data_IF_648648092820
#
_entry.id   IF_648648092820
#
_cell.length_a   1.000
_cell.length_b   1.000
_cell.length_c   1.000
_cell.angle_alpha   90.00
_cell.angle_beta   90.00
_cell.angle_gamma   90.00
#
_symmetry.space_group_name_H-M   'P 1'
#
loop_
_entity.id
_entity.type
_entity.pdbx_description
1 polymer ?
#
# COMPACT_ATOMS: atom_id res chain seq x y z
N UNK A 1 20.96 27.99 12.53
CA UNK A 1 20.32 27.90 13.42
C UNK A 1 19.26 28.36 12.78
N UNK A 2 18.82 28.38 11.95
CA UNK A 2 17.25 29.13 11.31
C UNK A 2 16.20 27.65 10.61
N UNK A 3 16.62 26.53 10.68
CA UNK A 3 15.91 25.50 10.03
C UNK A 3 14.57 24.86 11.20
N UNK A 4 15.42 24.63 12.13
CA UNK A 4 14.62 24.19 13.93
C UNK A 4 13.58 24.66 13.90
N UNK A 5 13.08 26.07 14.26
CA UNK A 5 12.68 27.28 14.15
C UNK A 5 10.93 27.40 13.57
N UNK A 6 11.30 25.88 12.08
CA UNK A 6 9.92 26.01 11.88
C UNK A 6 9.20 24.76 11.89
N UNK A 7 9.59 24.29 13.00
CA UNK A 7 8.79 23.08 13.60
C UNK A 7 8.44 22.97 14.82
N UNK A 8 7.24 22.93 15.23
CA UNK A 8 7.01 22.44 16.44
C UNK A 8 7.72 21.10 17.41
N UNK A 9 8.66 21.87 18.34
CA UNK A 9 9.26 20.36 18.80
C UNK A 9 8.69 19.00 19.67
N UNK A 10 7.38 18.87 19.50
CA UNK A 10 6.42 17.55 20.13
C UNK A 10 6.05 17.46 19.06
N UNK A 11 6.32 17.69 17.30
CA UNK A 11 6.20 17.04 16.18
C UNK A 11 7.60 16.37 16.19
N UNK A 12 8.50 17.22 15.94
CA UNK A 12 9.96 16.12 15.76
C UNK A 12 10.58 15.30 16.50
N UNK A 13 10.00 15.24 17.85
CA UNK A 13 10.35 14.50 19.03
C UNK A 13 9.39 13.34 18.56
N UNK A 14 8.65 12.73 17.92
CA UNK A 14 7.94 11.89 17.67
C UNK A 14 8.96 10.19 17.31
N UNK A 15 9.10 10.17 18.25
CA UNK A 15 9.56 8.43 17.99
C UNK A 15 9.12 7.53 18.52
N UNK A 16 9.08 6.31 17.49
CA UNK A 16 7.95 5.24 17.48
C UNK A 16 9.06 4.37 17.53
N UNK A 17 9.03 2.72 18.04
CA UNK A 17 9.77 1.78 17.74
C UNK A 17 10.14 1.37 16.55
N UNK A 18 9.00 1.83 15.09
CA UNK A 18 8.79 1.47 14.15
C UNK A 18 10.72 2.46 13.79
N UNK A 19 10.83 3.32 14.68
CA UNK A 19 12.39 4.45 14.06
C UNK A 19 13.81 3.42 14.28
N UNK A 20 13.44 2.20 15.35
CA UNK A 20 14.63 1.94 15.94
C UNK A 20 14.76 0.75 15.17
N UNK A 21 14.40 0.01 14.16
CA UNK A 21 13.52 -1.27 12.94
C UNK A 21 15.96 -1.09 12.36
N UNK A 22 16.62 -1.62 12.55
CA UNK A 22 17.93 -1.86 11.72
C UNK A 22 17.84 -2.06 10.27
N UNK A 23 18.76 -1.36 9.27
CA UNK A 23 19.02 -2.20 7.93
C UNK A 23 19.37 -3.83 8.35
N UNK A 24 19.79 -4.28 8.80
CA UNK A 24 19.87 -5.65 9.06
C UNK A 24 18.29 -6.07 9.25
N UNK A 25 17.63 -6.26 10.47
CA UNK A 25 16.62 -6.37 10.19
C UNK A 25 15.82 -6.09 9.25
N UNK A 26 15.66 -4.96 8.41
CA UNK A 26 15.01 -4.92 6.99
C UNK A 26 15.29 -5.47 6.34
N UNK A 27 16.88 -5.70 5.92
CA UNK A 27 17.20 -7.45 5.03
C UNK A 27 16.93 -8.66 5.97
N UNK A 28 16.56 -8.81 6.29
CA UNK A 28 16.02 -9.95 7.04
C UNK A 28 14.47 -10.24 6.60
N UNK A 29 13.93 -9.39 7.43
CA UNK A 29 11.99 -9.11 7.10
C UNK A 29 11.31 -8.22 6.44
N UNK A 30 12.23 -7.45 5.14
CA UNK A 30 11.34 -6.27 4.67
C UNK A 30 11.90 -6.42 3.18
N UNK A 31 12.73 -7.87 2.98
CA UNK A 31 13.51 -7.81 1.71
C UNK A 31 13.39 -9.29 1.42
N UNK A 32 12.47 -9.66 0.21
CA UNK A 32 12.14 -10.94 -0.10
C UNK A 32 13.62 -11.77 -0.45
N UNK A 33 13.66 -12.88 -0.48
CA UNK A 33 14.87 -13.96 -1.23
C UNK A 33 15.00 -13.43 -2.70
N UNK A 34 13.58 -13.35 -3.81
CA UNK A 34 13.44 -12.66 -5.26
C UNK A 34 14.23 -11.64 -5.01
N UNK A 35 13.56 -11.11 -4.10
CA UNK A 35 13.88 -9.39 -4.29
C UNK A 35 15.75 -8.97 -4.57
N UNK A 36 15.63 -9.80 -3.61
CA UNK A 36 17.73 -9.49 -2.79
C UNK A 36 18.13 -10.66 -4.71
N UNK A 37 18.16 -11.82 -4.58
CA UNK A 37 18.65 -11.98 -6.01
C UNK A 37 18.19 -11.23 -7.53
N UNK A 38 17.10 -10.53 -7.72
CA UNK A 38 16.74 -9.53 -8.38
C UNK A 38 18.30 -8.28 -8.98
N UNK A 39 18.21 -7.67 -7.48
CA UNK A 39 18.84 -6.72 -7.46
C UNK A 39 20.48 -7.25 -6.93
N UNK A 40 20.84 -8.45 -6.77
CA UNK A 40 22.13 -9.12 -6.76
C UNK A 40 22.99 -8.76 -5.48
N UNK A 41 24.50 -8.52 -5.51
CA UNK A 41 24.61 -8.59 -4.50
C UNK A 41 24.96 -6.99 -4.07
N UNK A 42 25.15 -6.44 -2.98
CA UNK A 42 25.26 -5.28 -2.50
C UNK A 42 27.13 -4.95 -3.01
N UNK A 43 27.02 -3.79 -3.80
CA UNK A 43 28.65 -2.93 -4.11
C UNK A 43 29.03 -1.84 -3.24
N UNK A 44 28.39 -1.16 -2.91
CA UNK A 44 28.73 0.40 -1.96
C UNK A 44 27.38 0.64 -0.91
N UNK A 45 27.52 0.97 -0.22
CA UNK A 45 26.78 1.59 1.03
C UNK A 45 27.07 2.98 1.33
N UNK A 46 25.46 3.89 1.22
CA UNK A 46 25.97 5.06 1.68
C UNK A 46 24.73 5.81 3.68
N UNK A 47 24.90 6.43 4.17
CA UNK A 47 23.64 6.39 4.96
C UNK A 47 24.43 8.00 5.47
N UNK A 48 23.01 8.47 5.13
CA UNK A 48 22.74 10.25 5.32
C UNK A 48 21.62 10.38 6.08
N UNK A 49 21.99 11.41 6.81
CA UNK A 49 20.20 12.44 7.54
C UNK A 49 20.45 13.15 6.42
N UNK A 50 18.90 13.41 6.05
CA UNK A 50 18.05 14.27 4.75
C UNK A 50 17.00 14.98 5.42
N UNK A 51 16.60 16.18 5.05
CA UNK A 51 15.65 17.31 5.65
C UNK A 51 15.45 17.94 4.17
N UNK A 52 15.58 17.51 2.98
CA UNK A 52 15.25 18.15 1.55
C UNK A 52 14.00 16.89 1.39
N UNK A 53 13.18 17.38 -0.02
CA UNK A 53 12.51 16.10 -0.35
C UNK A 53 13.58 15.99 -2.19
N UNK A 54 14.49 16.69 -2.09
CA UNK A 54 15.32 16.52 -3.24
C UNK A 54 15.92 14.57 -3.08
N UNK A 55 15.80 14.07 -4.02
CA UNK A 55 16.10 12.97 -4.11
C UNK A 55 17.43 12.72 -4.35
N UNK A 56 18.50 11.21 -3.97
CA UNK A 56 19.96 10.60 -4.38
C UNK A 56 19.71 10.55 -5.98
N UNK A 57 18.16 9.94 -6.07
CA UNK A 57 17.61 9.69 -7.30
C UNK A 57 16.71 9.98 -8.19
N UNK A 58 16.54 10.44 -9.08
CA UNK A 58 15.64 11.21 -9.51
C UNK A 58 14.16 10.98 -9.76
N UNK A 59 14.43 9.58 -9.95
CA UNK A 59 13.35 8.91 -10.22
C UNK A 59 12.12 8.80 -9.13
N UNK A 60 13.03 8.63 -7.77
CA UNK A 60 12.59 8.48 -6.82
C UNK A 60 11.93 9.49 -6.01
N UNK A 61 10.93 10.03 -5.92
CA UNK A 61 10.08 10.72 -5.09
C UNK A 61 10.34 10.86 -3.54
N UNK A 62 10.30 11.91 -2.89
CA UNK A 62 9.74 11.50 -1.23
C UNK A 62 8.35 11.67 -1.45
N UNK A 63 7.49 10.63 -1.16
CA UNK A 63 6.23 11.07 -0.76
C UNK A 63 5.47 11.49 0.37
N UNK A 64 4.61 12.72 -0.35
CA UNK A 64 4.21 13.53 1.22
C UNK A 64 2.76 14.15 0.15
N UNK A 65 1.89 14.05 1.01
CA UNK A 65 0.48 14.31 0.62
C UNK A 65 0.09 15.81 0.44
N UNK A 66 1.07 17.00 1.43
CA UNK A 66 0.84 18.23 1.52
C UNK A 66 1.87 18.73 0.57
N UNK A 67 2.23 18.30 -0.80
CA UNK A 67 3.19 18.52 -1.44
C UNK A 67 4.40 19.39 -1.11
N UNK A 68 4.80 18.95 -0.51
CA UNK A 68 6.17 19.20 0.27
C UNK A 68 6.12 21.17 0.57
N UNK A 69 4.86 21.28 0.97
CA UNK A 69 4.82 22.44 1.74
C UNK A 69 4.19 22.39 2.82
N UNK A 70 5.25 23.08 3.77
CA UNK A 70 5.49 23.55 5.29
C UNK A 70 5.12 24.54 5.97
N UNK A 71 3.91 24.76 6.29
CA UNK A 71 4.07 26.59 6.88
C UNK A 71 4.40 27.81 5.60
N UNK A 72 3.88 27.33 4.61
CA UNK A 72 3.84 28.26 3.52
C UNK A 72 5.43 28.08 2.98
N UNK A 73 6.39 26.85 3.08
CA UNK A 73 7.71 26.86 2.34
C UNK A 73 7.40 25.49 1.93
N UNK A 74 7.76 25.29 0.58
CA UNK A 74 7.85 24.38 -0.87
C UNK A 74 9.25 23.61 -0.63
N UNK A 75 9.65 22.25 -0.42
CA UNK A 75 10.30 21.57 -0.99
C UNK A 75 10.88 20.98 0.39
N UNK A 76 10.73 21.01 1.69
CA UNK A 76 10.92 20.60 2.97
C UNK A 76 10.02 19.77 3.28
N UNK A 77 10.77 18.71 3.81
CA UNK A 77 9.91 17.72 4.70
C UNK A 77 10.04 17.92 6.63
N UNK A 78 9.09 17.48 7.12
CA UNK A 78 8.36 18.16 8.23
C UNK A 78 9.40 17.67 9.31
N UNK A 79 9.74 15.98 8.68
CA UNK A 79 10.89 15.00 9.51
C UNK A 79 12.08 14.89 8.87
N UNK A 80 13.24 15.68 9.15
CA UNK A 80 14.68 14.47 8.86
C UNK A 80 14.61 13.63 8.78
N UNK A 81 14.84 12.54 7.57
CA UNK A 81 15.02 11.04 7.76
C UNK A 81 16.92 11.01 7.44
N UNK A 82 16.91 9.60 8.15
CA UNK A 82 17.72 8.45 7.78
C UNK A 82 17.41 8.14 5.95
N UNK A 83 18.82 8.44 5.02
CA UNK A 83 18.56 7.99 3.91
C UNK A 83 19.58 6.75 3.83
N UNK A 84 19.40 5.39 3.87
CA UNK A 84 20.13 4.25 3.56
C UNK A 84 20.38 4.24 2.28
N UNK A 85 21.37 3.77 1.59
CA UNK A 85 21.46 3.60 -0.37
C UNK A 85 22.58 2.78 0.05
N UNK A 86 21.90 1.48 -0.48
CA UNK A 86 22.68 0.48 -1.08
C UNK A 86 22.81 0.06 -2.37
N UNK A 87 23.69 0.44 -2.98
CA UNK A 87 23.63 0.20 -4.86
C UNK A 87 24.32 -1.38 -4.65
N UNK A 88 23.25 -1.87 -5.49
CA UNK A 88 23.76 -3.34 -5.83
C UNK A 88 23.89 -3.85 -7.51
N UNK A 89 24.60 -4.76 -7.98
CA UNK A 89 24.99 -5.30 -9.11
C UNK A 89 23.89 -4.58 -10.50
N UNK A 90 22.71 -4.87 -9.75
CA UNK A 90 21.60 -4.52 -11.02
C UNK A 90 20.97 -3.42 -10.52
N UNK A 91 20.65 -2.49 -9.87
CA UNK A 91 19.99 -1.58 -8.87
C UNK A 91 20.96 -1.02 -7.89
N UNK A 92 19.62 -0.74 -6.81
CA UNK A 92 19.56 -0.34 -5.47
C UNK A 92 18.47 -0.75 -5.00
N UNK A 93 19.12 -0.74 -3.71
CA UNK A 93 18.15 -1.02 -1.87
C UNK A 93 18.38 0.72 -1.30
N UNK A 94 16.79 1.06 -1.21
CA UNK A 94 16.99 2.62 -0.45
C UNK A 94 16.15 2.25 0.81
N UNK A 95 16.43 2.38 2.18
CA UNK A 95 16.01 2.68 3.41
C UNK A 95 15.67 4.20 3.94
N UNK A 96 14.71 4.59 3.77
CA UNK A 96 14.24 5.56 4.68
C UNK A 96 13.31 5.41 5.71
N UNK A 97 13.86 5.68 6.66
CA UNK A 97 13.87 5.88 8.17
C UNK A 97 13.69 7.42 8.62
N UNK A 98 11.92 7.79 9.47
CA UNK A 98 11.85 8.89 9.88
C UNK A 98 11.20 8.70 11.32
N UNK A 99 10.75 9.35 12.74
CA UNK A 99 10.49 9.19 13.57
C UNK A 99 9.33 8.34 13.68
N UNK A 100 8.44 7.45 12.71
CA UNK A 100 7.06 6.78 12.73
C UNK A 100 6.71 6.04 11.72
N UNK A 101 7.82 6.06 10.73
CA UNK A 101 7.88 5.59 9.28
C UNK A 101 9.12 4.65 8.81
N UNK A 102 9.02 3.33 8.53
CA UNK A 102 10.30 3.17 7.89
C UNK A 102 9.54 2.29 6.69
N UNK A 103 10.38 2.82 5.08
CA UNK A 103 9.91 2.37 3.94
C UNK A 103 11.18 1.82 3.02
N UNK A 104 10.86 1.23 2.22
CA UNK A 104 12.05 0.19 1.63
C UNK A 104 11.96 0.20 -0.06
N UNK A 105 12.90 0.53 -0.51
CA UNK A 105 12.91 0.47 -1.82
C UNK A 105 14.06 -0.04 -2.52
N UNK A 106 12.90 -1.31 -3.70
CA UNK A 106 13.91 -1.88 -4.29
C UNK A 106 13.69 -1.05 -5.75
N UNK A 107 14.79 -0.80 -6.23
CA UNK A 107 14.91 -0.15 -7.93
C UNK A 107 16.14 -0.99 -8.63
N UNK A 108 15.15 -1.58 -9.82
CA UNK A 108 16.04 -2.45 -10.60
C UNK A 108 16.34 -1.88 -12.12
N UNK A 109 17.33 -1.91 -13.15
CA UNK A 109 18.33 -1.20 -13.73
C UNK A 109 19.21 -0.19 -13.51
N UNK A 110 19.53 0.23 -14.29
CA UNK A 110 20.87 1.40 -14.41
C UNK A 110 19.88 2.70 -13.81
N UNK A 111 20.49 3.28 -12.86
CA UNK A 111 19.58 4.74 -12.60
C UNK A 111 20.77 5.68 -13.16
N UNK A 112 22.07 5.49 -13.20
CA UNK A 112 22.51 6.93 -13.71
C UNK A 112 22.06 7.12 -15.17
N UNK A 113 21.51 6.23 -15.61
CA UNK A 113 21.14 6.18 -17.43
C UNK A 113 19.31 6.70 -17.19
N UNK A 114 18.38 6.57 -16.00
CA UNK A 114 17.59 6.73 -15.92
C UNK A 114 16.83 5.81 -16.49
N UNK A 115 16.99 4.45 -16.20
CA UNK A 115 16.75 3.06 -16.31
C UNK A 115 16.40 2.34 -15.47
N UNK A 116 15.89 3.14 -14.75
CA UNK A 116 15.78 2.36 -13.23
C UNK A 116 14.13 2.41 -13.31
N UNK A 117 13.44 0.87 -12.49
CA UNK A 117 11.99 0.61 -12.62
C UNK A 117 12.38 -0.02 -11.06
N UNK A 118 11.21 0.93 -10.36
CA UNK A 118 10.84 0.41 -8.77
C UNK A 118 10.07 -1.02 -9.17
N UNK A 119 10.47 -2.06 -8.62
CA UNK A 119 10.25 -3.22 -8.59
C UNK A 119 9.86 -3.62 -7.12
N UNK A 120 10.05 -2.95 -6.10
CA UNK A 120 9.70 -3.27 -4.56
C UNK A 120 9.66 -1.94 -3.94
N UNK A 121 8.13 -1.80 -3.20
CA UNK A 121 8.20 -0.97 -1.98
C UNK A 121 7.61 -1.34 -0.88
N UNK A 122 8.00 -1.52 0.15
CA UNK A 122 7.88 -2.00 1.61
C UNK A 122 7.52 -0.93 2.60
N UNK A 123 6.31 -0.75 3.38
CA UNK A 123 6.89 0.10 4.36
C UNK A 123 5.84 -0.08 5.81
N UNK A 124 6.62 0.22 6.45
CA UNK A 124 6.22 0.06 8.13
C UNK A 124 5.64 1.79 8.70
N UNK A 125 4.22 1.90 9.34
CA UNK A 125 3.99 2.99 9.91
C UNK A 125 3.10 3.10 11.27
N UNK A 126 4.00 3.92 11.92
CA UNK A 126 2.74 4.29 13.91
C UNK A 126 1.86 4.98 13.34
N UNK A 127 0.65 4.10 13.81
CA UNK A 127 -0.76 5.02 13.66
C UNK A 127 -1.45 5.79 14.37
N UNK A 128 -0.17 5.33 15.50
CA UNK A 128 -0.84 6.18 17.29
C UNK A 128 -1.04 7.69 16.77
N UNK A 129 -0.82 8.45 15.64
CA UNK A 129 -0.81 9.95 15.55
C UNK A 129 -1.88 10.42 14.41
N UNK A 130 -2.45 9.65 14.04
CA UNK A 130 -3.43 9.46 12.53
C UNK A 130 -4.26 10.24 13.33
N UNK A 131 -4.89 11.04 12.22
CA UNK A 131 -6.44 11.96 12.38
C UNK A 131 -5.95 12.99 12.33
N UNK A 132 -4.80 13.98 12.00
CA UNK A 132 -4.13 15.22 12.32
C UNK A 132 -3.44 15.97 11.10
N UNK A 133 -3.76 16.99 10.35
CA UNK A 133 -3.11 17.37 9.26
C UNK A 133 -1.44 16.73 8.90
N UNK A 134 -0.84 16.71 10.55
CA UNK A 134 0.59 16.41 10.26
C UNK A 134 1.02 14.53 9.53
N UNK A 135 0.07 13.96 9.71
CA UNK A 135 -0.21 12.80 9.19
C UNK A 135 0.32 12.59 8.03
N UNK A 136 -0.76 13.03 7.29
CA UNK A 136 -0.01 13.25 5.50
C UNK A 136 1.22 13.13 4.90
N UNK A 137 2.32 13.98 5.84
CA UNK A 137 3.74 13.91 5.61
C UNK A 137 4.56 12.60 5.58
N UNK A 138 4.12 11.51 6.50
CA UNK A 138 4.47 10.13 6.61
C UNK A 138 3.84 9.19 5.94
N UNK A 139 2.25 9.57 5.26
CA UNK A 139 1.73 8.51 4.14
C UNK A 139 2.23 7.76 3.51
N UNK A 140 1.46 6.53 3.52
CA UNK A 140 2.23 5.18 2.68
C UNK A 140 1.48 5.19 1.36
N UNK A 141 0.35 5.96 0.89
CA UNK A 141 -0.91 5.64 0.32
C UNK A 141 -1.34 7.00 -0.29
N UNK A 142 -1.99 7.15 -1.38
CA UNK A 142 -2.51 8.29 -2.29
C UNK A 142 -3.40 9.31 -1.24
N UNK A 143 -4.32 8.18 -0.29
CA UNK A 143 -5.08 9.03 0.27
C UNK A 143 -5.12 9.51 1.64
N UNK A 144 -5.74 10.76 1.94
CA UNK A 144 -5.43 11.82 2.82
C UNK A 144 -5.87 10.38 4.61
N UNK A 145 -4.66 10.91 5.39
CA UNK A 145 -4.77 10.05 6.76
C UNK A 145 -5.33 11.27 7.74
N UNK A 146 -5.80 13.02 7.18
CA UNK A 146 -5.95 13.56 8.72
C UNK A 146 -7.06 13.64 9.30
N UNK A 147 -8.45 13.16 8.16
CA UNK A 147 -9.86 12.64 8.98
C UNK A 147 -9.45 12.05 10.09
N UNK A 148 -9.42 12.22 10.96
CA UNK A 148 -10.34 11.22 12.49
C UNK A 148 -11.26 10.73 12.50
N UNK A 149 -11.99 10.50 11.66
CA UNK A 149 -12.93 9.92 11.73
C UNK A 149 -13.27 8.40 11.28
N UNK A 150 -12.12 8.57 10.18
CA UNK A 150 -11.64 7.78 9.12
C UNK A 150 -10.35 6.98 9.26
N UNK A 151 -9.93 7.39 9.52
CA UNK A 151 -7.95 7.09 9.70
C UNK A 151 -7.63 7.29 11.23
N UNK A 152 -8.48 7.77 12.64
CA UNK A 152 -8.38 8.12 13.51
C UNK A 152 -7.63 6.50 14.53
N UNK A 153 -7.06 5.97 15.34
CA UNK A 153 -6.42 5.30 15.97
C UNK A 153 -7.80 4.45 16.53
N UNK A 154 -8.12 3.07 15.73
CA UNK A 154 -9.59 2.18 15.98
C UNK A 154 -9.50 1.95 17.32
N UNK A 155 -8.15 1.93 18.06
CA UNK A 155 -8.61 0.93 19.53
C UNK A 155 -7.55 2.03 20.67
N UNK A 156 -8.02 2.52 21.00
CA UNK A 156 -7.42 3.68 21.50
C UNK A 156 -6.71 2.95 23.08
N UNK A 157 -5.19 3.23 23.20
CA UNK A 157 -4.63 2.50 23.87
C UNK A 157 -3.80 1.62 22.87
N UNK A 158 -3.52 1.09 22.11
CA UNK A 158 -2.78 0.32 21.81
C UNK A 158 -2.08 0.83 20.66
N UNK A 159 -1.03 0.08 20.56
CA UNK A 159 0.00 0.27 19.23
C UNK A 159 -0.45 -0.49 18.25
N UNK A 160 -0.25 0.46 17.52
CA UNK A 160 -1.09 -0.23 15.54
C UNK A 160 0.29 0.33 14.90
N UNK A 161 0.83 -0.90 14.00
CA UNK A 161 1.36 -0.25 12.82
C UNK A 161 0.71 -0.49 11.34
N UNK A 162 0.26 0.32 10.11
CA UNK A 162 0.28 0.64 8.93
C UNK A 162 1.39 -0.31 8.71
N UNK A 163 0.51 -1.67 7.53
CA UNK A 163 1.65 -2.08 6.65
C UNK A 163 1.52 -1.85 5.12
N UNK A 164 2.57 -1.32 4.37
CA UNK A 164 2.10 -1.76 2.73
C UNK A 164 3.29 -2.57 1.94
N UNK A 165 2.79 -2.57 0.82
CA UNK A 165 3.34 -3.95 0.26
C UNK A 165 2.89 -3.36 -1.54
N UNK A 166 4.27 -3.57 -2.32
CA UNK A 166 4.03 -3.00 -3.29
C UNK A 166 5.19 -3.89 -4.12
N UNK A 167 5.22 -5.26 -4.97
CA UNK A 167 6.19 -5.70 -6.12
C UNK A 167 5.97 -6.39 -7.24
N UNK A 168 6.31 -6.04 -8.09
CA UNK A 168 6.51 -6.36 -9.34
C UNK A 168 8.20 -6.67 -10.16
N UNK A 169 7.67 -7.86 -10.87
CA UNK A 169 8.53 -8.05 -11.78
C UNK A 169 9.43 -7.38 -12.56
N UNK A 170 10.41 -6.89 -12.82
CA UNK A 170 11.04 -5.97 -13.16
C UNK A 170 10.42 -6.27 -15.07
N UNK A 171 10.26 -5.34 -16.09
CA UNK A 171 9.68 -5.49 -16.95
C UNK A 171 8.74 -6.17 -17.76
N UNK A 172 8.05 -6.05 -16.68
CA UNK A 172 6.68 -7.01 -16.56
C UNK A 172 5.03 -6.15 -16.84
N UNK A 173 5.43 -4.71 -17.09
CA UNK A 173 4.33 -3.85 -17.18
C UNK A 173 3.42 -4.24 -18.28
N UNK A 174 2.54 -4.10 -18.81
CA UNK A 174 1.30 -4.05 -19.02
C UNK A 174 2.07 -3.51 -20.59
N UNK A 175 2.15 -1.66 -20.89
CA UNK A 175 3.17 -1.42 -21.57
C UNK A 175 4.31 -2.04 -22.07
N UNK A 176 4.86 -2.76 -21.56
CA UNK A 176 6.05 -3.17 -21.72
C UNK A 176 6.32 -4.43 -22.43
N UNK A 177 4.72 -5.14 -22.44
CA UNK A 177 4.27 -6.38 -22.76
C UNK A 177 3.67 -6.13 -24.67
N UNK A 178 2.93 -5.14 -24.17
CA UNK A 178 2.09 -4.86 -25.45
C UNK A 178 1.58 -3.59 -25.82
N UNK A 179 2.34 -2.63 -25.46
CA UNK A 179 1.87 -1.17 -25.88
C UNK A 179 0.81 -0.59 -24.99
N UNK A 180 0.20 -1.08 -24.70
CA UNK A 180 -1.10 -0.62 -24.18
C UNK A 180 -1.14 0.46 -22.91
N UNK A 181 -1.04 1.72 -23.13
CA UNK A 181 -0.87 2.39 -21.73
C UNK A 181 -2.19 2.90 -21.32
N UNK A 182 -3.12 2.97 -22.36
CA UNK A 182 -4.49 3.35 -21.52
C UNK A 182 -5.30 1.76 -20.78
N UNK A 183 -4.89 0.40 -21.50
CA UNK A 183 -5.08 -0.41 -20.26
C UNK A 183 -4.51 -0.58 -19.24
N UNK A 184 -2.89 0.21 -19.55
CA UNK A 184 -2.13 -0.26 -18.22
C UNK A 184 -2.95 1.14 -17.25
N UNK A 185 -3.22 2.02 -17.82
CA UNK A 185 -4.23 2.88 -16.70
C UNK A 185 -4.88 2.54 -16.30
N UNK A 186 -5.67 2.11 -16.71
CA UNK A 186 -7.39 1.28 -16.60
C UNK A 186 -7.12 -0.12 -15.33
N UNK A 187 -6.03 -0.35 -15.98
CA UNK A 187 -5.73 -1.75 -15.04
C UNK A 187 -5.01 -1.32 -13.33
N UNK A 188 -4.26 -0.16 -13.39
CA UNK A 188 -3.66 0.52 -12.13
C UNK A 188 -4.74 1.39 -11.44
N UNK A 189 -5.79 1.98 -12.20
CA UNK A 189 -6.97 2.86 -11.43
C UNK A 189 -7.93 2.61 -11.80
N UNK A 190 -8.78 1.72 -11.85
CA UNK A 190 -10.01 1.33 -12.81
C UNK A 190 -11.31 2.38 -12.21
N UNK A 191 -11.11 2.85 -11.11
CA UNK A 191 -12.24 3.71 -10.59
C UNK A 191 -12.51 4.85 -10.69
N UNK A 192 -11.38 5.61 -11.74
CA UNK A 192 -11.02 6.54 -12.83
C UNK A 192 -11.76 6.62 -13.58
N UNK A 193 -12.46 5.49 -14.49
CA UNK A 193 -13.60 5.25 -15.27
C UNK A 193 -14.68 5.46 -14.89
N UNK A 194 -14.89 5.18 -13.99
CA UNK A 194 -16.67 4.74 -13.51
C UNK A 194 -17.59 6.16 -14.07
N UNK A 195 -17.32 7.30 -14.24
CA UNK A 195 -17.76 8.34 -15.02
C UNK A 195 -17.89 8.13 -16.81
N UNK A 196 -17.54 6.93 -17.03
CA UNK A 196 -17.56 6.68 -18.68
C UNK A 196 -17.81 4.87 -18.86
N UNK A 197 -18.54 4.95 -18.46
CA UNK A 197 -18.82 2.96 -18.09
C UNK A 197 -18.90 2.56 -19.29
N UNK A 198 -18.92 3.18 -21.20
CA UNK A 198 -18.60 2.59 -21.97
C UNK A 198 -16.80 2.05 -22.15
N UNK A 199 -16.44 3.18 -21.82
CA UNK A 199 -14.44 3.24 -22.17
C UNK A 199 -14.48 2.15 -20.87
N UNK A 200 -15.14 2.26 -19.33
CA UNK A 200 -14.56 1.43 -18.55
C UNK A 200 -14.59 -0.26 -19.16
N UNK A 201 -15.76 -0.30 -19.59
CA UNK A 201 -16.31 -1.62 -20.20
C UNK A 201 -15.26 -2.32 -21.41
N UNK A 202 -14.98 -1.57 -22.20
CA UNK A 202 -14.28 -1.49 -23.30
C UNK A 202 -12.69 -2.17 -22.67
N UNK A 203 -11.94 -1.17 -21.76
CA UNK A 203 -11.14 -1.53 -20.85
C UNK A 203 -11.27 -3.09 -20.08
N UNK A 204 -12.14 -3.08 -19.23
CA UNK A 204 -12.89 -3.80 -18.77
C UNK A 204 -12.57 -5.35 -19.56
N UNK A 205 -12.76 -5.25 -20.80
CA UNK A 205 -13.02 -6.57 -21.51
C UNK A 205 -11.93 -7.11 -22.00
N UNK A 206 -10.53 -6.16 -21.81
CA UNK A 206 -9.45 -6.26 -22.49
C UNK A 206 -8.76 -7.22 -20.98
N UNK A 207 -8.90 -6.22 -19.92
CA UNK A 207 -8.49 -6.46 -18.77
C UNK A 207 -8.65 -8.43 -18.08
N UNK A 208 -9.85 -8.37 -18.76
CA UNK A 208 -10.89 -9.65 -18.04
C UNK A 208 -10.17 -10.84 -18.67
N UNK A 209 -9.34 -10.59 -20.27
CA UNK A 209 -8.67 -11.27 -20.84
C UNK A 209 -7.19 -11.73 -20.33
N UNK A 210 -6.71 -10.61 -19.41
CA UNK A 210 -5.16 -10.42 -18.89
C UNK A 210 -5.59 -11.14 -17.97
N UNK A 211 -4.26 -11.90 -17.80
CA UNK A 211 -3.58 -12.25 -16.45
C UNK A 211 -3.64 -11.45 -15.10
N UNK A 212 -4.18 -10.23 -15.39
CA UNK A 212 -4.16 -9.10 -14.25
C UNK A 212 -5.25 -9.16 -13.25
N UNK A 213 -4.75 -8.56 -11.93
CA UNK A 213 -5.92 -8.30 -11.27
C UNK A 213 -6.50 -6.15 -11.42
N UNK A 214 -7.33 -6.09 -10.86
CA UNK A 214 -7.28 -4.81 -10.77
C UNK A 214 -5.79 -4.10 -9.84
N UNK A 215 -5.46 -3.12 -10.11
CA UNK A 215 -4.57 -2.38 -9.10
C UNK A 215 -2.76 -3.36 -9.50
N UNK A 216 -3.24 -4.67 -10.34
CA UNK A 216 -1.37 -5.00 -10.76
C UNK A 216 -1.18 -4.77 -12.58
N UNK A 217 -0.67 -3.52 -12.73
CA UNK A 217 -0.50 -3.83 -13.69
C UNK A 217 0.80 -3.98 -14.58
N UNK A 218 1.68 -5.06 -13.80
CA UNK A 218 2.51 -5.39 -13.58
C UNK A 218 2.74 -6.32 -12.98
N UNK A 219 3.69 -7.78 -13.25
CA UNK A 219 3.05 -8.91 -12.48
C UNK A 219 3.94 -9.13 -11.13
N UNK A 220 3.47 -9.58 -10.16
CA UNK A 220 4.10 -9.71 -8.68
C UNK A 220 5.04 -10.75 -8.76
N UNK A 221 6.14 -10.04 -7.61
CA UNK A 221 7.17 -10.89 -7.38
C UNK A 221 6.51 -11.96 -6.54
N UNK A 222 6.58 -13.62 -7.01
CA UNK A 222 5.83 -14.42 -6.38
C UNK A 222 6.09 -14.69 -4.99
N UNK A 223 7.26 -14.71 -4.28
CA UNK A 223 7.10 -14.72 -2.61
C UNK A 223 7.04 -13.40 -2.18
N UNK A 224 6.40 -12.63 -2.44
CA UNK A 224 6.21 -11.83 -1.75
C UNK A 224 4.75 -11.85 -1.12
N UNK A 225 3.62 -12.41 -1.54
CA UNK A 225 2.83 -12.55 -0.85
C UNK A 225 2.67 -13.50 0.04
N UNK A 226 3.56 -14.37 0.01
CA UNK A 226 3.79 -15.87 0.38
C UNK A 226 4.77 -15.62 2.19
N UNK A 227 5.49 -14.70 1.99
CA UNK A 227 6.57 -14.43 2.87
C UNK A 227 6.33 -13.18 4.04
N UNK A 228 5.20 -12.23 2.91
CA UNK A 228 5.75 -10.70 3.66
C UNK A 228 4.86 -10.57 4.90
N UNK A 229 3.80 -11.25 5.00
CA UNK A 229 2.89 -11.26 5.94
C UNK A 229 3.55 -11.88 7.54
N UNK A 230 4.16 -12.99 7.27
CA UNK A 230 4.96 -13.62 8.79
C UNK A 230 5.63 -12.69 9.01
N UNK A 231 6.37 -12.01 8.45
CA UNK A 231 7.56 -11.84 8.80
C UNK A 231 7.38 -9.82 8.98
N UNK A 232 6.34 -9.05 8.42
CA UNK A 232 5.64 -8.06 9.60
C UNK A 232 5.13 -8.10 10.58
N UNK A 233 4.36 -9.62 10.43
CA UNK A 233 3.52 -10.28 12.28
C UNK A 233 5.17 -10.12 13.27
N UNK A 234 5.91 -10.73 12.55
CA UNK A 234 7.11 -10.87 13.71
C UNK A 234 7.98 -9.78 13.72
N UNK A 235 8.14 -8.88 12.77
CA UNK A 235 8.30 -7.78 13.46
C UNK A 235 7.66 -6.79 14.08
N UNK A 236 6.10 -6.22 13.70
CA UNK A 236 6.09 -5.67 14.63
C UNK A 236 5.68 -6.40 15.80
N UNK A 237 5.90 -7.06 15.78
CA UNK A 237 5.59 -8.05 17.57
C UNK A 237 7.00 -7.76 18.24
N UNK A 238 8.01 -8.20 17.77
CA UNK A 238 9.24 -7.46 18.58
C UNK A 238 9.56 -6.22 18.63
N UNK A 239 8.88 -5.30 17.71
CA UNK A 239 8.94 -3.90 18.19
C UNK A 239 8.04 -3.37 19.13
N UNK A 240 7.16 -4.65 19.55
CA UNK A 240 5.88 -4.40 21.16
C UNK A 240 4.84 -3.71 20.26
N UNK A 241 4.52 -3.70 19.23
CA UNK A 241 3.16 -3.43 18.72
C UNK A 241 2.01 -4.61 19.11
N UNK A 242 0.82 -3.88 19.74
CA UNK A 242 -0.18 -4.68 19.28
C UNK A 242 -1.17 -5.35 18.06
N UNK A 243 -1.10 -4.47 17.48
CA UNK A 243 -1.78 -4.63 16.12
C UNK A 243 -1.44 -4.24 15.06
N UNK A 244 -1.39 -5.13 13.85
CA UNK A 244 -0.96 -4.95 12.47
C UNK A 244 -2.74 -3.99 11.72
N UNK A 245 -2.09 -3.21 10.50
CA UNK A 245 -3.32 -2.97 10.25
C UNK A 245 -2.61 -2.76 8.48
N UNK A 246 -3.74 -2.63 8.10
CA UNK A 246 -3.63 -2.42 6.48
C UNK A 246 -5.26 -1.69 5.82
N UNK A 247 -5.05 -0.78 4.45
CA UNK A 247 -6.18 -0.81 3.97
C UNK A 247 -6.05 -1.26 2.56
N UNK A 248 -6.90 -2.14 2.75
CA UNK A 248 -6.94 -3.39 1.50
C UNK A 248 -7.60 -2.24 0.11
N UNK A 249 -6.52 -2.15 -0.95
CA UNK A 249 -7.24 -1.17 -1.91
C UNK A 249 -7.76 -2.19 -3.31
N UNK A 250 -7.99 -3.47 -2.85
CA UNK A 250 -8.77 -4.40 -4.15
C UNK A 250 -9.02 -5.82 -3.14
N UNK A 251 -10.60 -6.50 -3.32
CA UNK A 251 -11.21 -7.31 -3.19
C UNK A 251 -9.82 -8.41 -3.02
N UNK A 252 -9.17 -8.94 -4.30
CA UNK A 252 -8.23 -9.93 -4.30
C UNK A 252 -7.17 -9.51 -2.68
N UNK A 253 -6.61 -8.45 -2.37
CA UNK A 253 -5.85 -8.20 -1.35
C UNK A 253 -6.86 -8.35 0.02
N UNK A 254 -7.76 -7.97 0.32
CA UNK A 254 -8.46 -8.22 0.99
C UNK A 254 -9.04 -9.57 1.96
N UNK A 255 -9.28 -10.46 0.64
CA UNK A 255 -9.03 -11.76 0.69
C UNK A 255 -7.71 -12.70 1.20
N UNK A 256 -6.72 -11.80 0.70
CA UNK A 256 -4.85 -12.23 1.07
C UNK A 256 -4.88 -11.93 2.99
N UNK A 257 -5.75 -11.01 2.77
CA UNK A 257 -5.42 -10.12 4.54
C UNK A 257 -6.67 -11.39 5.48
N UNK A 258 -7.50 -11.73 4.93
CA UNK A 258 -8.62 -12.24 5.70
C UNK A 258 -8.04 -13.06 6.05
N UNK A 259 -7.44 -13.99 5.18
CA UNK A 259 -6.82 -15.89 4.23
C UNK A 259 -5.65 -15.71 5.76
N UNK A 260 -4.88 -14.65 5.97
CA UNK A 260 -3.77 -14.25 6.81
C UNK A 260 -3.86 -14.15 8.66
N UNK A 261 -5.80 -14.23 8.77
CA UNK A 261 -6.09 -13.60 10.15
C UNK A 261 -6.46 -12.36 10.38
N UNK A 262 -6.39 -11.22 9.17
CA UNK A 262 -6.91 -9.92 9.69
C UNK A 262 -8.46 -9.98 9.70
N UNK A 263 -9.35 -8.72 10.17
CA UNK A 263 -10.45 -8.90 10.22
C UNK A 263 -11.16 -7.22 9.72
N UNK A 264 -12.01 -6.85 9.07
CA UNK A 264 -12.32 -5.97 9.09
C UNK A 264 -12.68 -4.90 10.59
N UNK A 265 -12.13 -3.83 10.09
CA UNK A 265 -12.52 -2.69 11.01
C UNK A 265 -14.03 -2.47 11.51
N UNK A 266 -14.51 -1.85 10.16
CA UNK A 266 -15.92 -1.17 10.26
C UNK A 266 -16.93 -2.89 10.07
N UNK A 267 -17.50 -2.81 11.29
CA UNK A 267 -19.29 -3.97 10.27
C UNK A 267 -19.87 -3.90 9.21
N UNK A 268 -19.73 -2.15 8.95
CA UNK A 268 -21.15 -2.41 7.93
C UNK A 268 -20.24 -2.77 6.57
N UNK A 269 -18.66 -2.11 6.78
CA UNK A 269 -17.78 -3.09 5.37
C UNK A 269 -17.71 -4.06 5.34
N UNK A 270 -17.59 -5.23 6.68
CA UNK A 270 -17.83 -6.39 6.85
C UNK A 270 -18.81 -7.00 6.32
N UNK A 271 -20.10 -6.50 6.54
CA UNK A 271 -21.21 -7.14 5.91
C UNK A 271 -21.24 -6.94 4.33
N UNK A 272 -20.97 -5.35 4.28
CA UNK A 272 -20.75 -5.25 2.68
C UNK A 272 -19.66 -6.89 1.55
N UNK A 273 -18.52 -6.72 2.14
CA UNK A 273 -17.63 -7.72 1.96
C UNK A 273 -18.06 -8.97 1.59
N UNK A 274 -18.76 -9.35 2.93
CA UNK A 274 -19.75 -10.79 3.00
C UNK A 274 -20.63 -11.02 1.74
N UNK A 275 -21.04 -9.71 1.74
CA UNK A 275 -22.32 -10.07 0.78
C UNK A 275 -21.45 -9.87 -0.89
N UNK A 276 -19.99 -9.25 -1.03
CA UNK A 276 -19.89 -9.63 -2.17
C UNK A 276 -18.90 -11.00 -2.50
N UNK A 277 -18.76 -11.52 -1.40
CA UNK A 277 -18.18 -12.86 -1.20
C UNK A 277 -19.51 -13.98 -1.82
N UNK A 278 -20.60 -13.74 -1.25
CA UNK A 278 -21.80 -14.40 -1.22
C UNK A 278 -21.73 -13.87 -2.74
N UNK A 279 -22.24 -12.77 -3.37
CA UNK A 279 -22.41 -12.38 -5.03
C UNK A 279 -21.37 -13.34 -6.13
N UNK A 280 -20.02 -13.58 -5.44
CA UNK A 280 -19.61 -14.29 -6.05
C UNK A 280 -19.24 -15.87 -6.29
N UNK A 281 -20.05 -16.30 -4.91
CA UNK A 281 -20.33 -17.42 -5.03
C UNK A 281 -21.32 -17.87 -5.41
N UNK A 282 -22.72 -17.29 -5.96
CA UNK A 282 -23.76 -17.80 -6.61
C UNK A 282 -23.53 -17.37 -7.84
N UNK A 283 -22.32 -16.70 -8.36
CA UNK A 283 -22.36 -16.56 -9.82
C UNK A 283 -21.56 -17.60 -10.18
N UNK A 284 -20.28 -18.24 -9.60
CA UNK A 284 -19.90 -19.18 -9.39
C UNK A 284 -20.49 -20.55 -9.38
N UNK A 285 -21.57 -20.90 -8.76
CA UNK A 285 -22.46 -21.57 -8.63
C UNK A 285 -23.50 -21.78 -10.23
N UNK A 286 -23.91 -20.62 -10.47
CA UNK A 286 -24.40 -20.28 -11.79
C UNK A 286 -23.70 -20.90 -13.22
N UNK A 287 -22.36 -21.60 -12.53
CA UNK A 287 -21.65 -22.13 -13.68
C UNK A 287 -20.79 -21.28 -14.49
N UNK A 288 -20.29 -19.68 -14.19
CA UNK A 288 -19.23 -19.06 -14.46
C UNK A 288 -17.98 -19.32 -13.99
N UNK A 289 -17.10 -19.99 -14.58
CA UNK A 289 -15.67 -19.85 -14.26
C UNK A 289 -15.23 -18.75 -13.89
N UNK A 290 -14.70 -18.50 -12.46
CA UNK A 290 -13.96 -16.92 -12.07
C UNK A 290 -12.89 -17.64 -11.67
N UNK A 291 -11.18 -17.50 -11.92
CA UNK A 291 -10.25 -17.54 -11.32
C UNK A 291 -10.15 -16.20 -10.48
N UNK A 292 -9.15 -15.99 -9.37
CA UNK A 292 -9.26 -15.16 -8.15
C UNK A 292 -9.01 -13.48 -8.78
N UNK A 293 -8.31 -13.73 -9.82
CA UNK A 293 -8.17 -12.39 -10.21
C UNK A 293 -9.34 -11.58 -10.98
N UNK A 294 -10.70 -12.28 -11.99
CA UNK A 294 -11.47 -12.03 -12.20
C UNK A 294 -12.89 -11.95 -10.93
N UNK A 295 -12.48 -12.59 -9.75
CA UNK A 295 -13.45 -12.27 -8.76
C UNK A 295 -13.12 -10.90 -8.21
N UNK A 296 -12.35 -10.53 -8.63
CA UNK A 296 -11.53 -8.97 -8.32
C UNK A 296 -12.10 -8.26 -8.72
N UNK A 297 -11.96 -8.44 -10.72
CA UNK A 297 -12.59 -7.41 -11.38
C UNK A 297 -14.21 -7.66 -11.19
N UNK A 298 -14.83 -8.60 -11.03
CA UNK A 298 -16.36 -8.91 -10.43
C UNK A 298 -16.52 -7.69 -9.44
N UNK A 299 -16.05 -7.58 -8.77
CA UNK A 299 -15.98 -6.84 -7.37
C UNK A 299 -16.05 -5.01 -7.53
N UNK A 300 -15.04 -4.60 -8.94
CA UNK A 300 -15.01 -3.36 -9.53
C UNK A 300 -16.05 -3.47 -10.44
N UNK A 301 -16.22 -4.25 -10.81
CA UNK A 301 -17.51 -3.74 -12.07
C UNK A 301 -18.90 -3.46 -10.97
N UNK A 302 -18.92 -3.87 -10.24
CA UNK A 302 -20.28 -3.16 -9.04
C UNK A 302 -19.92 -1.69 -8.93
N UNK A 303 -19.37 -0.88 -9.07
CA UNK A 303 -18.72 0.71 -8.63
C UNK A 303 -19.70 0.91 -9.89
N UNK A 304 -19.99 0.31 -11.15
CA UNK A 304 -20.82 1.24 -12.29
C UNK A 304 -21.88 1.34 -11.86
N UNK A 305 -23.00 2.37 -12.77
CA UNK A 305 -24.24 1.83 -12.95
C UNK A 305 -24.67 1.13 -12.78
N UNK A 306 -26.06 0.80 -12.31
CA UNK A 306 -26.62 -1.04 -12.54
C UNK A 306 -26.86 -1.40 -14.29
N UNK A 307 -27.30 -0.33 -14.83
CA UNK A 307 -27.73 -0.77 -16.32
C UNK A 307 -26.25 -1.05 -17.09
N UNK A 308 -25.14 -0.75 -16.64
CA UNK A 308 -23.94 -0.92 -16.96
C UNK A 308 -23.14 -1.65 -16.62
N UNK A 309 -23.92 -2.90 -15.56
CA UNK A 309 -23.14 -3.85 -15.10
C UNK A 309 -23.87 -5.77 -15.81
N UNK A 310 -23.05 -6.21 -16.67
CA UNK A 310 -23.46 -7.39 -17.32
C UNK A 310 -24.18 -8.51 -15.85
N UNK A 311 -26.10 -8.61 -16.43
CA UNK A 311 -26.47 -9.59 -15.25
C UNK A 311 -26.31 -10.66 -14.65
N UNK A 312 -24.81 -11.50 -15.61
CA UNK A 312 -24.72 -12.34 -15.36
C UNK A 312 -23.49 -12.29 -14.35
N UNK A 313 -22.95 -10.92 -14.15
CA UNK A 313 -21.90 -10.37 -13.04
C UNK A 313 -22.29 -9.50 -11.74
N UNK A 314 -24.02 -9.27 -12.10
CA UNK A 314 -24.26 -8.77 -10.49
C UNK A 314 -24.16 -9.28 -9.41
N UNK A 315 -23.69 -8.41 -8.42
CA UNK A 315 -23.59 -8.83 -7.05
C UNK A 315 -24.84 -8.71 -6.75
N UNK A 316 -25.60 -7.81 -6.70
CA UNK A 316 -27.02 -7.88 -6.10
C UNK A 316 -27.14 -6.54 -5.14
N UNK A 317 -26.50 -5.58 -5.98
CA UNK A 317 -26.11 -4.37 -4.97
C UNK A 317 -24.91 -3.77 -3.98
N UNK A 318 -24.32 -4.92 -3.74
CA UNK A 318 -22.94 -4.66 -3.11
C UNK A 318 -21.91 -3.97 -4.06
N UNK A 319 -21.21 -3.32 -3.24
CA UNK A 319 -20.02 -2.26 -3.72
C UNK A 319 -18.92 -2.40 -3.02
N UNK A 320 -18.12 -2.47 -3.96
CA UNK A 320 -16.55 -2.61 -3.57
C UNK A 320 -16.25 -0.80 -2.39
N UNK A 321 -15.73 -0.81 -0.90
CA UNK A 321 -16.25 0.33 -0.51
C UNK A 321 -14.70 1.11 -0.61
N UNK A 322 -13.47 1.02 -0.79
CA UNK A 322 -12.38 2.28 -1.62
C UNK A 322 -11.68 1.97 -2.23
N UNK A 323 -12.41 3.46 -3.40
CA UNK A 323 -11.84 3.79 -4.83
C UNK A 323 -10.42 3.92 -4.94
N UNK A 324 -9.46 3.84 -4.07
CA UNK A 324 -8.33 4.50 -4.00
C UNK A 324 -8.33 5.98 -4.38
N UNK A 325 -9.36 6.81 -4.54
CA UNK A 325 -9.28 8.52 -4.65
C UNK A 325 -10.06 9.10 -4.21
N UNK A 326 -11.54 8.80 -2.99
CA UNK A 326 -12.22 9.71 -2.42
C UNK A 326 -11.10 9.14 -0.76
N UNK A 327 -12.20 9.59 0.04
CA UNK A 327 -11.95 9.53 1.95
C UNK A 327 -12.11 7.99 2.12
N UNK A 328 -12.79 7.45 2.07
CA UNK A 328 -13.72 6.39 2.57
C UNK A 328 -12.60 4.89 2.65
N UNK A 329 -11.59 4.49 3.12
CA UNK A 329 -10.50 3.46 3.12
C UNK A 329 -11.63 2.07 3.57
N UNK A 330 -10.84 0.98 3.21
CA UNK A 330 -11.28 -0.45 3.92
C UNK A 330 -10.14 -1.14 4.65
N UNK A 331 -10.33 -0.30 6.19
CA UNK A 331 -9.13 -0.97 7.13
C UNK A 331 -9.45 -2.22 8.01
N UNK A 332 -8.20 -3.34 7.52
CA UNK A 332 -8.65 -4.38 8.34
C UNK A 332 -7.82 -4.18 9.41
N UNK A 333 -7.70 -5.08 10.53
CA UNK A 333 -6.59 -5.23 11.48
C UNK A 333 -6.16 -6.69 11.70
N UNK A 334 -5.07 -7.04 12.38
CA UNK A 334 -4.66 -8.24 13.05
C UNK A 334 -3.99 -8.40 14.32
N UNK A 335 -4.50 -8.86 15.25
CA UNK A 335 -3.80 -9.09 16.75
C UNK A 335 -2.48 -9.36 16.61
N UNK A 336 -1.94 -9.02 17.08
CA UNK A 336 -0.40 -9.70 17.60
C UNK A 336 -0.37 -10.22 18.57
N UNK A 337 -0.88 -9.96 19.86
CA UNK A 337 -0.81 -10.24 21.07
C UNK A 337 -2.60 -10.75 21.82
N UNK A 338 -1.99 -11.69 23.33
CA UNK A 338 -3.07 -11.87 23.30
C UNK A 338 -4.36 -10.63 23.53
N UNK A 339 -3.73 -9.65 23.99
CA UNK A 339 -4.47 -8.11 25.07
C UNK A 339 -5.14 -7.42 23.79
N UNK A 340 -4.32 -7.62 22.65
CA UNK A 340 -4.84 -7.39 21.19
C UNK A 340 -6.33 -7.95 20.96
N UNK A 341 -6.05 -9.39 21.37
CA UNK A 341 -7.60 -10.56 20.34
C UNK A 341 -8.74 -10.22 21.13
N UNK A 342 -9.08 -9.05 22.37
CA UNK A 342 -9.89 -8.90 23.36
C UNK A 342 -10.28 -7.14 22.63
N UNK A 343 -9.52 -6.87 22.01
CA UNK A 343 -9.92 -5.18 21.36
C UNK A 343 -11.21 -5.58 20.58
N UNK A 344 -12.25 -4.07 20.38
CA UNK A 344 -13.24 -4.61 19.80
C UNK A 344 -13.09 -2.86 18.90
N UNK A 345 -13.53 -2.65 17.85
CA UNK A 345 -13.46 -1.51 17.28
C UNK A 345 -14.42 -0.40 18.04
N UNK A 346 -13.91 0.78 18.16
CA UNK A 346 -14.72 1.94 18.46
C UNK A 346 -15.62 1.84 17.48
N UNK A 347 -16.90 1.73 17.48
CA UNK A 347 -18.21 2.02 16.66
C UNK A 347 -18.62 3.68 16.88
N UNK A 348 -18.10 4.41 16.23
CA UNK A 348 -18.55 5.94 16.79
C UNK A 348 -19.45 6.18 16.19
#
# INVERSE_FOLDING_TARGET
MTKYLRHNPKELARQTPISEITDAQVWQYMVTPVVKALLGPIVSSRIELRDTAANIIPEDKVFNQNGHVINGVEGAVRFPFYHSLYTTKKGCLIIRRDGVKVEVLGWFGNLERKQGQLIWKVALRDRRYDGHKSTNDCALEHFPYDDQKLNGNFFPGSASAEIYLFSYLPGSTIVGACGDEELEKFVAQPFAYCDRPELFLKLFAKAWKSNRAPGQWSEPINDAGDIMEDNFTELCSKMGYDLEEVAASHYHVAMWCKATGYVFTDPVQDANMNALIEGIARIKKAGVKLNRRQESWVAVLQSLPVEHIPAELYLGGAKWPQDNITLPNLWLWKPLNEKAKALKPKLD
#
